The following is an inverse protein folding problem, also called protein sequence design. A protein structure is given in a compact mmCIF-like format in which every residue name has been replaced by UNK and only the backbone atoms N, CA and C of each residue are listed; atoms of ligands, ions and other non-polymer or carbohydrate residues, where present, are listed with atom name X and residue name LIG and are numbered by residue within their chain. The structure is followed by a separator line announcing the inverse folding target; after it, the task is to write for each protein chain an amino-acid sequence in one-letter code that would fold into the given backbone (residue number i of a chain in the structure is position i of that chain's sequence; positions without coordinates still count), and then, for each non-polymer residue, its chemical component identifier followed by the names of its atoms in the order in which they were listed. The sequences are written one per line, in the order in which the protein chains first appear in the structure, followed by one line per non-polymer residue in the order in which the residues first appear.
data_IF_061320141309
#
_entry.id   IF_061320141309
#
_cell.length_a   1.000
_cell.length_b   1.000
_cell.length_c   1.000
_cell.angle_alpha   90.00
_cell.angle_beta   90.00
_cell.angle_gamma   90.00
#
_symmetry.space_group_name_H-M   'P 1'
#
loop_
_entity.id
_entity.type
_entity.pdbx_description
1 polymer ?
#
# COMPACT_ATOMS: atom_id res chain seq x y z
N UNK A 1 5.24 4.03 7.18
CA UNK A 1 6.62 4.05 6.18
C UNK A 1 6.05 4.69 5.12
N UNK A 2 6.85 4.96 4.67
CA UNK A 2 6.95 5.28 3.07
C UNK A 2 7.69 4.81 2.04
N UNK A 3 7.22 4.77 0.91
CA UNK A 3 8.27 3.90 -0.33
C UNK A 3 7.90 2.46 -0.33
N UNK A 4 9.08 1.88 -0.96
CA UNK A 4 9.38 0.81 -1.74
C UNK A 4 10.07 -0.10 -1.35
N UNK A 5 10.57 -1.53 -1.52
CA UNK A 5 11.64 -1.98 -1.07
C UNK A 5 13.02 -1.73 -2.12
N UNK A 6 12.89 -1.03 -3.20
CA UNK A 6 14.40 -0.98 -4.05
C UNK A 6 14.68 0.80 -3.33
N UNK A 7 13.70 1.56 -2.63
CA UNK A 7 14.46 2.65 -2.48
C UNK A 7 14.19 2.87 -0.40
N UNK A 8 13.70 2.18 0.19
CA UNK A 8 13.53 1.33 1.30
C UNK A 8 13.71 0.28 2.10
N UNK A 9 15.08 0.33 2.56
CA UNK A 9 15.72 -1.21 3.01
C UNK A 9 14.86 -2.02 4.08
N UNK A 10 14.24 -0.77 5.00
CA UNK A 10 13.12 -1.07 6.33
C UNK A 10 12.36 -1.80 5.74
N UNK A 11 11.45 -1.39 4.25
CA UNK A 11 10.17 -2.64 3.88
C UNK A 11 10.54 -3.86 4.01
N UNK A 12 11.81 -4.46 3.48
CA UNK A 12 12.22 -6.06 3.20
C UNK A 12 12.56 -6.54 5.11
N UNK A 13 12.59 -6.07 6.15
CA UNK A 13 13.13 -5.93 7.16
C UNK A 13 11.56 -6.21 8.35
N UNK A 14 10.86 -5.07 7.89
CA UNK A 14 9.47 -5.28 8.39
C UNK A 14 8.36 -5.99 8.03
N UNK A 15 8.43 -6.43 6.73
CA UNK A 15 7.56 -6.80 6.37
C UNK A 15 7.50 -7.96 4.92
N UNK A 16 8.41 -8.42 5.60
CA UNK A 16 8.71 -9.93 5.20
C UNK A 16 7.93 -10.93 4.82
N UNK A 17 6.89 -10.97 6.07
CA UNK A 17 5.71 -11.83 5.77
C UNK A 17 4.63 -11.08 5.34
N UNK A 18 4.28 -10.27 4.80
CA UNK A 18 3.30 -9.17 4.31
C UNK A 18 3.12 -9.99 3.38
N UNK A 19 1.78 -10.46 2.88
CA UNK A 19 1.18 -10.63 1.38
C UNK A 19 1.20 -9.71 0.60
N UNK A 20 0.95 -8.31 0.79
CA UNK A 20 1.59 -7.52 -0.45
C UNK A 20 2.86 -6.59 -0.11
N UNK A 21 3.59 -7.00 -1.51
CA UNK A 21 4.76 -6.71 -1.87
C UNK A 21 4.99 -5.37 -2.45
N UNK A 22 5.62 -4.76 -2.45
CA UNK A 22 5.88 -3.35 -3.32
C UNK A 22 7.27 -2.98 -3.39
N UNK A 23 7.52 -3.11 -5.06
CA UNK A 23 8.60 -2.72 -5.80
C UNK A 23 8.51 -1.48 -6.35
N UNK A 24 9.48 -0.96 -7.38
CA UNK A 24 9.43 -0.26 -8.57
C UNK A 24 8.50 -1.17 -9.26
N UNK A 25 8.00 -0.61 -10.70
CA UNK A 25 6.70 -0.40 -11.30
C UNK A 25 6.12 -1.76 -11.24
N UNK A 26 6.04 -2.17 -9.60
CA UNK A 26 4.69 -3.25 -9.49
C UNK A 26 4.51 -3.54 -7.82
N UNK A 27 3.33 -3.78 -7.53
CA UNK A 27 2.48 -4.62 -6.68
C UNK A 27 2.17 -5.81 -6.79
N UNK A 28 2.41 -6.73 -5.65
CA UNK A 28 2.44 -7.97 -5.53
C UNK A 28 1.35 -8.19 -4.36
N UNK A 29 0.22 -8.64 -4.11
CA UNK A 29 -0.46 -9.40 -3.49
C UNK A 29 -1.49 -10.37 -3.64
N UNK A 30 -1.00 -11.72 -2.55
CA UNK A 30 -0.85 -12.84 -2.84
C UNK A 30 -0.59 -13.48 -4.53
N UNK A 31 -1.36 -13.74 -5.36
CA UNK A 31 -1.14 -14.21 -6.89
C UNK A 31 -1.73 -13.12 -7.41
N UNK A 32 -1.89 -12.36 -7.22
CA UNK A 32 -2.18 -10.95 -8.26
C UNK A 32 -1.06 -9.79 -7.98
N UNK A 33 -0.90 -9.50 -9.27
CA UNK A 33 0.25 -8.41 -9.45
C UNK A 33 -0.64 -7.33 -10.40
N UNK A 34 -0.01 -6.01 -9.84
CA UNK A 34 -0.58 -4.47 -10.65
C UNK A 34 1.03 -3.68 -11.09
N UNK A 35 0.92 -3.45 -12.28
CA UNK A 35 2.43 -3.34 -12.71
C UNK A 35 1.92 -1.83 -13.52
N UNK A 36 2.76 -0.91 -13.62
CA UNK A 36 2.90 0.65 -13.66
C UNK A 36 2.19 1.17 -12.56
N UNK A 37 1.68 2.67 -12.41
CA UNK A 37 1.41 3.44 -11.56
C UNK A 37 -0.13 3.12 -10.66
N UNK A 38 0.59 2.44 -9.45
CA UNK A 38 -0.07 2.18 -8.81
C UNK A 38 0.57 2.38 -7.10
N UNK A 39 -0.62 2.40 -5.76
CA UNK A 39 -0.18 3.38 -4.92
C UNK A 39 -0.93 2.17 -3.88
N UNK A 40 -0.33 1.93 -3.15
CA UNK A 40 -0.97 1.17 -2.19
C UNK A 40 -1.01 2.25 -0.34
N UNK A 41 -1.61 1.83 0.24
CA UNK A 41 -2.17 1.81 1.99
C UNK A 41 -2.09 0.59 2.64
N UNK A 42 -1.74 0.52 3.65
CA UNK A 42 -1.85 -1.00 4.31
C UNK A 42 -1.51 -0.81 5.37
N UNK A 43 -2.00 -1.28 6.46
CA UNK A 43 -1.58 -1.56 8.22
C UNK A 43 -1.44 -2.86 8.85
N UNK A 44 -0.09 -3.16 8.37
CA UNK A 44 0.51 -5.32 8.64
C UNK A 44 0.96 -5.22 9.98
N UNK A 45 1.23 -6.51 10.68
CA UNK A 45 1.82 -6.93 11.72
C UNK A 45 3.21 -6.62 11.98
N UNK A 46 4.20 -6.90 12.57
CA UNK A 46 5.39 -6.57 12.57
C UNK A 46 5.91 -7.72 12.48
N UNK A 47 7.14 -8.29 11.74
CA UNK A 47 7.08 -9.68 11.60
C UNK A 47 8.01 -10.28 12.70
N UNK A 48 8.11 -9.40 13.62
CA UNK A 48 9.06 -9.79 15.30
C UNK A 48 8.30 -9.53 16.18
N UNK A 49 6.45 -9.18 16.15
CA UNK A 49 6.02 -8.75 17.04
C UNK A 49 4.63 -9.02 17.06
N UNK A 50 3.75 -9.60 17.58
CA UNK A 50 2.05 -9.39 17.27
C UNK A 50 1.44 -8.19 18.37
N UNK A 51 2.59 -7.84 18.98
CA UNK A 51 1.72 -5.97 19.39
C UNK A 51 1.63 -5.11 18.44
N UNK A 52 2.46 -4.67 17.88
CA UNK A 52 2.82 -3.80 16.70
C UNK A 52 2.35 -3.70 15.72
N UNK A 53 1.79 -2.79 15.04
CA UNK A 53 0.96 -2.50 13.35
C UNK A 53 2.24 -1.37 12.50
N UNK A 54 2.62 -1.76 11.66
CA UNK A 54 3.25 -0.70 10.56
C UNK A 54 2.12 -0.34 9.83
N UNK A 55 2.00 0.54 9.54
CA UNK A 55 1.45 1.76 8.18
C UNK A 55 2.32 1.96 7.42
N UNK A 56 2.19 1.33 6.21
CA UNK A 56 2.57 1.24 4.84
C UNK A 56 1.92 2.32 3.84
N UNK A 57 2.65 3.32 2.98
CA UNK A 57 2.21 4.20 2.02
C UNK A 57 3.33 3.65 0.84
N UNK A 58 2.60 2.52 -0.16
CA UNK A 58 4.14 2.29 -0.86
C UNK A 58 3.26 2.90 -2.54
N UNK A 59 4.03 3.07 -3.12
CA UNK A 59 4.10 3.90 -4.38
C UNK A 59 5.16 3.15 -5.96
N UNK A 60 4.63 2.70 -6.43
CA UNK A 60 5.61 1.66 -7.25
C UNK A 60 6.29 2.74 -8.39
N UNK A 61 6.25 4.07 -8.54
CA UNK A 61 6.24 4.93 -9.65
C UNK A 61 6.68 6.00 -9.19
N UNK A 62 7.73 6.91 -9.73
CA UNK A 62 7.53 8.44 -9.62
C UNK A 62 6.61 9.40 -9.65
N UNK A 63 6.01 9.01 -10.48
CA UNK A 63 4.40 9.74 -11.10
C UNK A 63 3.92 9.47 -10.23
N UNK A 64 3.28 7.91 -9.41
CA UNK A 64 2.68 7.94 -8.26
C UNK A 64 3.06 8.10 -6.80
N UNK A 65 4.41 8.22 -6.50
CA UNK A 65 5.16 9.35 -5.46
C UNK A 65 4.62 10.53 -5.34
N UNK A 66 4.59 11.06 -6.37
CA UNK A 66 4.35 12.48 -6.63
C UNK A 66 2.91 12.83 -6.35
N UNK A 67 1.63 12.20 -7.14
CA UNK A 67 0.42 11.66 -6.92
C UNK A 67 0.07 11.50 -5.53
N UNK A 68 0.75 10.87 -4.64
CA UNK A 68 0.75 10.85 -3.20
C UNK A 68 0.68 11.73 -2.48
N UNK A 69 1.46 12.63 -2.35
CA UNK A 69 1.78 13.72 -1.50
C UNK A 69 0.38 14.14 -1.45
N UNK A 70 -0.52 14.16 -2.78
CA UNK A 70 -1.72 14.98 -1.90
C UNK A 70 -3.03 13.91 -1.28
N UNK A 71 -2.38 13.24 -1.01
CA UNK A 71 -3.42 11.95 -0.45
C UNK A 71 -3.23 12.31 0.91
N UNK A 72 -4.36 12.50 1.94
CA UNK A 72 -4.53 12.36 3.23
C UNK A 72 -4.49 11.97 4.07
N UNK A 73 -4.10 10.66 4.16
CA UNK A 73 -3.83 9.87 4.88
C UNK A 73 -4.02 9.28 6.35
N UNK A 74 -4.16 10.64 7.13
CA UNK A 74 -4.29 10.54 8.38
C UNK A 74 -5.39 11.37 9.16
N UNK A 75 -6.21 11.50 8.65
CA UNK A 75 -7.83 12.19 8.58
C UNK A 75 -9.13 10.87 9.48
N UNK A 76 -9.30 11.73 10.90
CA UNK A 76 -9.92 10.87 11.50
C UNK A 76 -11.69 10.94 10.85
N UNK A 77 -12.11 9.66 10.68
CA UNK A 77 -13.50 9.82 10.77
C UNK A 77 -14.38 8.48 9.72
N UNK A 78 -13.71 7.32 9.27
CA UNK A 78 -13.92 6.24 8.66
C UNK A 78 -13.59 5.31 9.01
N UNK A 79 -14.28 3.66 9.17
CA UNK A 79 -13.80 2.52 9.06
C UNK A 79 -12.85 2.32 7.36
N UNK A 80 -11.42 2.32 7.99
CA UNK A 80 -10.53 2.28 7.07
C UNK A 80 -10.13 0.67 6.80
N UNK A 81 -10.49 0.34 5.77
CA UNK A 81 -9.73 -1.31 5.35
C UNK A 81 -8.42 -1.30 5.83
N UNK A 82 -8.20 -2.51 5.78
CA UNK A 82 -6.51 -2.75 6.29
C UNK A 82 -5.89 -2.66 5.35
N UNK A 83 -6.35 -2.88 4.03
CA UNK A 83 -5.19 -2.43 2.72
C UNK A 83 -6.38 -1.62 1.71
N UNK A 84 -5.48 -0.95 0.79
CA UNK A 84 -6.52 -0.26 -0.65
C UNK A 84 -4.91 -0.47 -1.50
N UNK A 85 -5.56 -0.75 -2.53
CA UNK A 85 -4.47 -1.03 -3.53
C UNK A 85 -5.00 0.36 -4.66
N UNK A 86 -4.85 0.75 -5.14
CA UNK A 86 -5.24 2.22 -6.44
C UNK A 86 -4.38 2.52 -7.24
N UNK A 87 -4.67 2.34 -8.39
CA UNK A 87 -4.15 3.18 -9.96
C UNK A 87 -4.22 4.66 -9.61
N UNK A 88 -3.11 5.30 -10.69
CA UNK A 88 -3.40 6.41 -10.48
C UNK A 88 -4.15 7.54 -11.15
N UNK A 89 -5.19 6.71 -11.50
CA UNK A 89 -6.58 7.33 -11.71
C UNK A 89 -7.75 7.83 -10.68
N UNK A 90 -7.34 7.24 -9.45
CA UNK A 90 -7.54 7.76 -8.59
C UNK A 90 -8.04 8.99 -8.14
N UNK A 91 -6.98 9.83 -8.87
CA UNK A 91 -6.87 11.27 -8.60
C UNK A 91 -8.14 12.04 -9.60
N UNK A 92 -8.55 11.62 -10.78
CA UNK A 92 -9.50 11.72 -11.43
C UNK A 92 -10.72 11.11 -11.64
N UNK A 93 -11.10 9.60 -11.43
CA UNK A 93 -12.31 9.16 -11.47
C UNK A 93 -12.43 8.58 -9.43
N UNK A 94 -11.86 9.03 -8.76
CA UNK A 94 -12.52 8.91 -7.26
C UNK A 94 -12.10 7.64 -7.06
N UNK A 95 -13.14 7.15 -6.06
CA UNK A 95 -13.05 5.32 -5.82
C UNK A 95 -13.13 4.26 -6.78
N UNK A 96 -13.51 4.70 -8.02
CA UNK A 96 -13.13 3.69 -9.54
C UNK A 96 -11.91 3.27 -9.57
N UNK A 97 -10.87 4.49 -9.46
CA UNK A 97 -9.55 4.15 -9.38
C UNK A 97 -9.03 2.91 -8.78
N UNK A 98 -9.68 2.51 -7.48
CA UNK A 98 -9.59 1.41 -6.43
C UNK A 98 -9.56 0.39 -7.20
N UNK A 99 -8.19 -0.47 -7.38
CA UNK A 99 -8.37 -1.69 -7.53
C UNK A 99 -8.66 -3.31 -6.40
N UNK A 100 -8.22 -3.02 -5.48
CA UNK A 100 -8.65 -3.53 -4.31
C UNK A 100 -8.35 -2.76 -3.41
N UNK A 101 -9.19 -3.55 -2.34
CA UNK A 101 -9.54 -3.18 -1.14
C UNK A 101 -10.03 -4.23 0.02
N UNK A 102 -9.62 -3.83 1.47
CA UNK A 102 -10.50 -4.87 2.12
C UNK A 102 -9.94 -5.32 3.16
N UNK A 103 -9.83 -6.23 4.50
CA UNK A 103 -9.31 -7.09 5.34
C UNK A 103 -8.57 -8.19 4.93
N UNK A 104 -7.47 -8.48 6.02
CA UNK A 104 -6.44 -9.40 5.92
C UNK A 104 -7.34 -10.53 6.31
N UNK A 105 -8.05 -10.64 6.83
CA UNK A 105 -8.93 -11.92 7.71
C UNK A 105 -10.12 -12.03 7.41
N UNK A 106 -10.78 -11.05 6.75
CA UNK A 106 -12.09 -11.11 6.19
C UNK A 106 -12.31 -12.24 5.24
N UNK A 107 -12.47 -13.74 5.51
CA UNK A 107 -12.85 -14.57 4.77
C UNK A 107 -14.22 -15.18 5.03
#
# INVERSE_FOLDING_TARGET
MYGHADINSVFDQLLVTSPIQVKHNIIKFGQLQYEGDYGVFFTYPRFDTDENLVGVIGMTTEKMIQASQQARYFISGVSCPDYAIFGIDVLTEGFDGVVEAGYFNSN
#
